data_IF_165355752554
#
_entry.id   IF_165355752554
#
_cell.length_a   1.000
_cell.length_b   1.000
_cell.length_c   1.000
_cell.angle_alpha   90.00
_cell.angle_beta   90.00
_cell.angle_gamma   90.00
#
_symmetry.space_group_name_H-M   'P 1'
#
loop_
_entity.id
_entity.type
_entity.pdbx_description
1 polymer ?
#
# COMPACT_ATOMS: atom_id res chain seq x y z
N UNK A 1 38.12 23.34 65.52
CA UNK A 1 38.12 22.22 64.51
C UNK A 1 36.88 22.09 63.96
N UNK A 2 36.34 22.70 62.94
CA UNK A 2 34.59 23.03 62.09
C UNK A 2 34.77 21.80 61.65
N UNK A 3 33.55 21.17 61.31
CA UNK A 3 33.51 20.07 60.47
C UNK A 3 32.43 20.51 59.54
N UNK A 4 32.82 20.75 58.54
CA UNK A 4 31.97 20.88 57.30
C UNK A 4 31.53 19.53 56.24
N UNK A 5 30.07 19.79 56.95
CA UNK A 5 29.10 18.70 56.65
C UNK A 5 29.03 19.02 55.37
N UNK A 6 29.29 18.09 54.24
CA UNK A 6 29.16 18.19 52.89
C UNK A 6 28.18 17.34 52.24
N UNK A 7 26.62 17.85 52.27
CA UNK A 7 25.27 16.82 51.61
C UNK A 7 25.53 16.75 50.28
N UNK A 8 25.76 15.50 49.97
CA UNK A 8 25.88 14.85 48.50
C UNK A 8 24.22 15.33 47.89
N UNK A 9 23.96 15.79 47.24
CA UNK A 9 22.85 15.52 46.52
C UNK A 9 22.70 14.80 45.87
N UNK A 10 22.20 13.26 45.19
CA UNK A 10 22.06 12.44 44.81
C UNK A 10 20.67 12.71 43.96
N UNK A 11 20.94 13.21 42.38
CA UNK A 11 20.36 13.88 41.62
C UNK A 11 19.68 12.26 40.63
N UNK A 12 18.37 11.92 41.28
CA UNK A 12 18.08 10.59 40.34
C UNK A 12 17.69 11.08 39.05
N UNK A 13 18.13 10.92 38.04
CA UNK A 13 17.44 11.35 36.98
C UNK A 13 16.41 9.98 36.58
N UNK A 14 15.11 10.20 37.12
CA UNK A 14 14.52 9.08 36.17
C UNK A 14 14.53 9.49 34.99
N UNK A 15 15.00 9.09 33.80
CA UNK A 15 15.09 8.36 32.29
C UNK A 15 13.85 7.62 31.83
N UNK A 16 12.75 8.67 31.83
CA UNK A 16 11.35 7.89 31.27
C UNK A 16 11.33 7.43 29.91
N UNK A 17 11.92 6.66 29.53
CA UNK A 17 12.33 5.62 28.37
C UNK A 17 10.55 5.79 27.78
N UNK A 18 10.50 6.69 27.15
CA UNK A 18 9.07 6.77 25.80
C UNK A 18 9.28 5.63 25.26
N UNK A 19 8.78 4.61 25.54
CA UNK A 19 8.77 3.40 24.35
C UNK A 19 7.79 3.79 23.81
N UNK A 20 7.74 4.53 22.38
CA UNK A 20 7.26 4.62 21.37
C UNK A 20 7.00 2.99 21.05
N UNK A 21 5.29 2.81 21.41
CA UNK A 21 4.87 1.70 20.55
C UNK A 21 4.67 2.41 19.92
N UNK A 22 5.10 1.94 18.45
CA UNK A 22 4.35 1.57 16.77
C UNK A 22 3.29 0.81 16.76
N UNK A 23 2.26 1.65 17.03
CA UNK A 23 0.70 0.70 17.03
C UNK A 23 1.07 0.08 14.95
N UNK A 24 1.37 -0.52 14.71
CA UNK A 24 1.20 -1.24 13.29
C UNK A 24 -0.11 -0.63 13.10
N UNK A 25 -0.19 0.75 12.46
CA UNK A 25 -1.65 0.90 11.82
C UNK A 25 -1.78 0.28 10.60
N UNK A 26 -2.97 -0.69 10.58
CA UNK A 26 -2.87 -1.70 9.92
C UNK A 26 -4.48 -0.60 8.72
N UNK A 27 -3.73 0.61 8.37
CA UNK A 27 -4.85 1.37 7.50
C UNK A 27 -4.58 0.54 5.75
N UNK A 28 -5.25 1.23 5.15
CA UNK A 28 -5.38 0.47 3.48
C UNK A 28 -3.90 1.84 3.19
N UNK A 29 -3.38 2.99 3.80
CA UNK A 29 -2.72 4.02 3.18
C UNK A 29 -1.38 3.25 3.70
N UNK A 30 -1.23 1.89 4.81
CA UNK A 30 -0.07 1.90 4.92
C UNK A 30 0.38 0.04 4.34
N UNK A 31 -0.80 -0.11 3.68
CA UNK A 31 -0.85 -1.33 2.87
C UNK A 31 -0.09 -0.81 0.97
N UNK A 32 -0.48 0.39 0.86
CA UNK A 32 0.01 0.90 0.00
C UNK A 32 1.04 1.37 0.09
N UNK A 33 1.90 2.41 1.18
CA UNK A 33 3.28 2.20 1.57
C UNK A 33 3.95 1.44 1.10
N UNK A 34 3.68 0.18 1.90
CA UNK A 34 4.60 -0.80 1.84
C UNK A 34 4.76 -2.25 0.89
N UNK A 35 3.81 -1.76 -0.19
CA UNK A 35 3.52 -3.04 -1.63
C UNK A 35 3.72 -1.88 -2.65
N UNK A 36 4.30 -1.09 -2.42
CA UNK A 36 3.71 0.00 -4.27
C UNK A 36 5.24 -0.27 -5.16
N UNK A 37 6.58 -0.27 -3.96
CA UNK A 37 7.39 -0.87 -4.75
C UNK A 37 7.33 -2.45 -5.27
N UNK A 38 7.17 -3.20 -4.58
CA UNK A 38 6.87 -4.61 -5.33
C UNK A 38 5.73 -4.35 -6.21
N UNK A 39 4.86 -4.07 -6.50
CA UNK A 39 3.53 -3.75 -7.28
C UNK A 39 4.47 -3.45 -8.60
N UNK A 40 5.19 -1.83 -8.30
CA UNK A 40 5.78 -1.29 -9.44
C UNK A 40 7.12 -2.08 -10.35
N UNK A 41 7.79 -3.52 -9.32
CA UNK A 41 8.46 -4.09 -10.19
C UNK A 41 7.61 -5.24 -10.59
N UNK A 42 6.34 -5.79 -10.39
CA UNK A 42 5.37 -6.55 -11.33
C UNK A 42 5.30 -5.70 -12.40
N UNK A 43 4.79 -4.57 -12.50
CA UNK A 43 4.31 -3.78 -13.67
C UNK A 43 5.33 -3.30 -14.76
N UNK A 44 6.83 -3.47 -14.19
CA UNK A 44 8.09 -3.17 -15.18
C UNK A 44 8.33 -4.92 -15.62
N UNK A 45 8.02 -5.75 -15.06
CA UNK A 45 8.70 -7.01 -15.47
C UNK A 45 7.85 -7.65 -16.12
N UNK A 46 6.72 -7.82 -15.67
CA UNK A 46 5.11 -8.66 -16.43
C UNK A 46 3.71 -7.69 -17.05
N UNK A 47 4.00 -6.28 -17.05
CA UNK A 47 3.44 -5.67 -17.74
C UNK A 47 2.01 -5.37 -17.14
N UNK A 48 1.56 -5.55 -15.87
CA UNK A 48 0.45 -5.77 -15.16
C UNK A 48 0.47 -4.77 -14.66
N UNK A 49 -0.36 -3.10 -14.83
CA UNK A 49 -0.94 -1.86 -14.02
C UNK A 49 -0.06 -2.14 -12.51
N UNK A 50 0.57 -1.00 -12.05
CA UNK A 50 0.75 -1.06 -10.36
C UNK A 50 -0.55 -1.04 -9.62
N UNK A 51 -1.25 0.09 -10.24
CA UNK A 51 -2.90 0.34 -9.84
C UNK A 51 -3.89 -0.89 -9.62
N UNK A 52 -3.60 -1.57 -10.63
CA UNK A 52 -4.29 -3.05 -10.30
C UNK A 52 -3.46 -3.83 -9.44
N UNK A 53 -2.67 -4.16 -9.45
CA UNK A 53 -1.72 -5.16 -8.48
C UNK A 53 -2.21 -4.58 -7.38
N UNK A 54 -1.87 -3.63 -6.75
CA UNK A 54 -2.38 -2.83 -5.52
C UNK A 54 -3.83 -3.31 -4.88
N UNK A 55 -4.35 -1.98 -5.96
CA UNK A 55 -5.84 -2.37 -5.84
C UNK A 55 -6.56 -4.01 -5.75
N UNK A 56 -6.02 -5.04 -6.35
CA UNK A 56 -6.40 -6.41 -6.17
C UNK A 56 -5.98 -6.86 -5.09
N UNK A 57 -4.46 -6.40 -4.53
CA UNK A 57 -3.84 -6.65 -3.21
C UNK A 57 -4.89 -6.51 -2.24
N UNK A 58 -5.25 -5.25 -2.10
CA UNK A 58 -5.82 -4.24 -1.16
C UNK A 58 -7.42 -5.34 -0.83
N UNK A 59 -8.06 -5.58 -1.85
CA UNK A 59 -9.31 -6.26 -1.95
C UNK A 59 -9.38 -7.34 -1.23
N UNK A 60 -7.99 -8.34 -1.91
CA UNK A 60 -8.04 -9.64 -1.55
C UNK A 60 -7.99 -10.18 -0.20
N UNK A 61 -6.61 -8.91 0.05
CA UNK A 61 -6.15 -9.67 1.64
C UNK A 61 -6.93 -8.32 2.71
N UNK A 62 -7.88 -7.97 2.22
CA UNK A 62 -8.49 -6.74 3.29
C UNK A 62 -7.40 -5.91 3.81
N UNK A 63 -6.55 -5.44 2.91
CA UNK A 63 -5.15 -4.35 3.35
C UNK A 63 -3.89 -5.23 4.03
N UNK A 64 -4.18 -6.66 4.08
CA UNK A 64 -3.11 -7.29 4.36
C UNK A 64 -3.45 -7.75 5.62
N UNK A 65 -4.65 -7.98 6.15
CA UNK A 65 -5.35 -8.07 7.40
C UNK A 65 -5.75 -9.72 7.24
N UNK A 66 -6.16 -10.00 6.50
CA UNK A 66 -6.71 -11.23 6.52
C UNK A 66 -5.57 -12.28 6.59
N UNK A 67 -6.44 -13.82 7.38
CA UNK A 67 -5.25 -14.28 7.85
C UNK A 67 -4.48 -15.35 6.41
N UNK A 68 -4.87 -15.33 5.34
CA UNK A 68 -3.74 -16.00 4.35
C UNK A 68 -3.00 -14.52 3.88
N UNK A 69 -2.88 -13.40 4.81
CA UNK A 69 -2.02 -12.63 4.12
C UNK A 69 -0.95 -12.42 5.44
N UNK A 70 -1.30 -12.41 6.33
CA UNK A 70 -0.80 -12.18 7.90
C UNK A 70 -0.38 -13.32 8.58
N UNK A 71 -1.05 -15.04 8.28
CA UNK A 71 -0.16 -16.14 8.61
C UNK A 71 0.78 -17.19 7.21
N UNK A 72 0.13 -16.38 5.60
CA UNK A 72 0.57 -17.18 5.08
C UNK A 72 1.47 -16.40 4.05
N UNK A 73 1.36 -15.09 3.93
CA UNK A 73 2.26 -13.84 3.22
C UNK A 73 1.69 -13.91 1.63
N UNK A 74 0.38 -14.69 2.04
CA UNK A 74 -0.65 -14.92 0.36
C UNK A 74 -1.74 -13.72 0.16
N UNK A 75 -1.34 -12.86 -0.18
CA UNK A 75 -2.26 -11.57 -0.60
C UNK A 75 -3.35 -11.45 -1.77
N UNK A 76 -3.03 -12.65 -2.37
CA UNK A 76 -4.22 -12.87 -3.63
C UNK A 76 -5.25 -13.74 -3.16
N UNK A 77 -4.84 -14.69 -1.87
CA UNK A 77 -5.97 -16.13 -1.90
C UNK A 77 -5.23 -17.01 -2.84
N UNK A 78 -3.90 -17.27 -3.18
CA UNK A 78 -3.93 -18.10 -4.44
C UNK A 78 -3.76 -19.61 -4.07
N UNK A 79 -4.51 -20.33 -4.41
CA UNK A 79 -5.16 -22.30 -3.79
C UNK A 79 -3.95 -22.94 -4.27
N UNK A 80 -3.38 -23.63 -3.92
CA UNK A 80 -2.68 -24.87 -4.48
C UNK A 80 -2.06 -25.26 -5.30
N UNK A 81 -3.87 -25.89 -5.78
CA UNK A 81 -3.35 -27.00 -7.20
C UNK A 81 -2.52 -27.90 -7.03
N UNK A 82 -2.30 -28.67 -8.22
CA UNK A 82 -1.93 -30.40 -8.17
C UNK A 82 -0.41 -29.77 -8.27
N UNK A 83 0.34 -28.57 -8.74
CA UNK A 83 1.16 -28.34 -9.46
C UNK A 83 2.33 -27.77 -7.84
N UNK A 84 1.78 -27.52 -7.27
CA UNK A 84 2.39 -26.29 -5.58
C UNK A 84 2.77 -27.46 -4.90
N UNK A 85 4.06 -27.45 -4.84
CA UNK A 85 5.16 -28.47 -3.46
C UNK A 85 5.75 -27.35 -2.50
N UNK A 86 4.96 -26.35 -2.24
CA UNK A 86 5.80 -25.64 -1.30
C UNK A 86 4.36 -25.52 -0.05
N UNK A 87 5.17 -24.93 1.63
CA UNK A 87 4.29 -24.97 2.25
C UNK A 87 2.59 -24.77 2.21
N UNK A 88 1.87 -25.13 3.09
CA UNK A 88 0.50 -25.18 2.60
C UNK A 88 -0.20 -24.59 4.07
N UNK A 89 -1.32 -23.82 3.59
CA UNK A 89 -2.48 -23.53 4.68
C UNK A 89 -3.72 -24.26 4.49
N UNK A 90 -4.73 -24.40 5.03
CA UNK A 90 -6.27 -24.35 5.11
C UNK A 90 -7.34 -23.59 5.25
N UNK A 91 -8.10 -23.07 4.92
CA UNK A 91 -9.12 -22.30 5.07
C UNK A 91 -10.20 -22.67 4.58
N UNK A 92 -11.64 -22.57 4.73
CA UNK A 92 -12.99 -22.36 4.22
C UNK A 92 -13.54 -21.58 3.81
N UNK A 93 -13.38 -21.76 2.32
CA UNK A 93 -13.53 -20.83 1.03
C UNK A 93 -15.10 -21.53 0.56
N UNK A 94 -15.02 -21.30 -1.04
CA UNK A 94 -16.09 -22.05 -1.65
C UNK A 94 -16.37 -23.72 -1.15
N UNK A 95 -15.35 -24.31 -0.68
CA UNK A 95 -15.26 -25.34 0.21
C UNK A 95 -14.59 -25.30 1.29
N UNK A 96 -15.37 -26.53 2.06
CA UNK A 96 -14.39 -26.88 3.33
C UNK A 96 -13.12 -27.29 3.25
N UNK A 97 -12.23 -26.42 3.92
CA UNK A 97 -10.69 -27.03 4.02
C UNK A 97 -10.02 -27.47 2.94
N UNK A 98 -10.16 -25.82 1.97
CA UNK A 98 -9.47 -25.67 0.94
C UNK A 98 -7.77 -25.24 0.78
N UNK A 99 -6.96 -25.55 0.41
CA UNK A 99 -5.84 -25.62 0.33
C UNK A 99 -5.34 -24.36 -0.27
N UNK A 100 -4.83 -23.13 0.27
CA UNK A 100 -3.84 -22.09 0.07
C UNK A 100 -1.90 -22.03 0.46
N UNK A 101 -1.26 -21.54 -0.80
CA UNK A 101 -0.50 -21.12 -1.08
C UNK A 101 -0.03 -20.75 0.65
N UNK A 102 1.52 -20.62 0.97
CA UNK A 102 2.09 -20.28 2.03
C UNK A 102 3.26 -19.89 1.23
N UNK A 103 3.97 -18.71 1.44
CA UNK A 103 5.37 -18.05 1.14
C UNK A 103 5.97 -17.80 2.42
N UNK A 104 7.21 -17.32 1.72
CA UNK A 104 8.21 -16.88 2.61
C UNK A 104 7.97 -15.70 3.05
N UNK A 105 7.54 -14.65 2.40
CA UNK A 105 7.20 -13.45 2.08
C UNK A 105 6.29 -13.09 0.85
N UNK A 106 6.01 -11.45 1.17
CA UNK A 106 4.64 -10.98 0.37
C UNK A 106 5.48 -10.89 -0.75
N UNK A 107 6.28 -10.75 -1.56
CA UNK A 107 6.72 -10.62 -2.71
C UNK A 107 6.65 -11.60 -3.57
N UNK A 108 6.67 -12.69 -2.52
CA UNK A 108 6.29 -14.04 -3.26
C UNK A 108 5.13 -14.33 -3.79
N UNK A 109 4.00 -14.05 -3.05
CA UNK A 109 2.41 -13.83 -3.62
C UNK A 109 2.44 -12.97 -5.01
N UNK A 110 2.97 -11.67 -5.10
CA UNK A 110 3.13 -10.88 -5.95
C UNK A 110 3.57 -11.58 -7.48
N UNK A 111 4.49 -12.51 -7.16
CA UNK A 111 5.00 -12.77 -8.87
C UNK A 111 4.14 -13.96 -8.65
N UNK A 112 3.57 -14.71 -8.35
CA UNK A 112 2.92 -15.61 -8.53
C UNK A 112 1.62 -14.76 -8.65
N UNK A 113 1.38 -14.30 -8.35
CA UNK A 113 -0.22 -13.68 -9.01
C UNK A 113 0.49 -12.92 -10.61
N UNK A 114 1.16 -12.21 -10.65
CA UNK A 114 1.29 -11.81 -12.02
C UNK A 114 2.17 -13.01 -12.95
N UNK A 115 2.82 -13.53 -12.52
CA UNK A 115 2.88 -15.33 -13.29
C UNK A 115 1.27 -16.00 -13.68
N UNK A 116 0.44 -15.99 -12.50
CA UNK A 116 -0.82 -16.40 -13.09
C UNK A 116 -1.60 -15.69 -14.07
N UNK A 117 -1.53 -14.46 -13.89
CA UNK A 117 -2.42 -13.42 -15.01
C UNK A 117 -1.43 -13.89 -16.37
N UNK A 118 -0.23 -13.39 -16.19
CA UNK A 118 0.40 -13.89 -17.69
C UNK A 118 0.39 -14.90 -18.26
N UNK A 119 0.16 -16.34 -17.46
CA UNK A 119 0.70 -17.68 -17.86
C UNK A 119 -0.97 -18.04 -18.35
N UNK A 120 -2.13 -17.67 -18.31
CA UNK A 120 -3.51 -18.12 -18.62
C UNK A 120 -3.99 -17.07 -20.18
N UNK A 121 -4.19 -18.20 -20.92
CA UNK A 121 -4.91 -17.52 -21.89
C UNK A 121 -5.96 -16.51 -21.74
N UNK A 122 -6.85 -16.78 -21.23
CA UNK A 122 -7.83 -15.80 -20.98
C UNK A 122 -7.89 -14.37 -20.63
N UNK A 123 -6.52 -14.48 -19.79
CA UNK A 123 -5.91 -13.34 -19.47
C UNK A 123 -5.24 -12.27 -21.06
N UNK A 124 -4.80 -12.64 -21.85
CA UNK A 124 -3.94 -12.61 -23.34
C UNK A 124 -4.17 -11.25 -23.44
N UNK A 125 -6.25 -10.78 -23.31
CA UNK A 125 -6.47 -9.66 -24.35
C UNK A 125 -6.03 -8.48 -23.32
N UNK A 126 -5.85 -8.66 -21.91
CA UNK A 126 -5.35 -7.57 -20.96
C UNK A 126 -3.86 -6.66 -21.25
N UNK A 127 -3.69 -7.65 -21.70
CA UNK A 127 -1.85 -6.92 -22.13
C UNK A 127 -1.54 -6.10 -23.49
N UNK A 128 -3.20 -6.60 -24.18
CA UNK A 128 -3.18 -5.34 -25.46
C UNK A 128 -3.56 -3.75 -25.00
N UNK A 129 -3.78 -3.94 -24.03
CA UNK A 129 -4.08 -2.33 -22.69
C UNK A 129 -3.66 -1.73 -22.34
N UNK A 130 -3.97 -0.72 -22.46
CA UNK A 130 -2.36 0.24 -22.38
C UNK A 130 -2.42 0.32 -20.59
N UNK A 131 -1.04 0.37 -20.08
CA UNK A 131 -0.71 0.63 -18.65
C UNK A 131 -1.67 0.95 -18.18
N UNK A 132 -2.13 2.41 -18.43
CA UNK A 132 -2.59 3.59 -18.13
C UNK A 132 -4.50 2.98 -18.23
N UNK A 133 -4.72 2.28 -19.08
CA UNK A 133 -6.47 2.33 -18.49
C UNK A 133 -6.38 1.08 -17.79
N UNK A 134 -6.31 1.39 -16.44
CA UNK A 134 -6.71 0.57 -14.96
C UNK A 134 -8.47 0.66 -15.72
N UNK A 135 -9.20 1.01 -15.71
CA UNK A 135 -10.26 0.77 -16.03
C UNK A 135 -10.63 0.14 -17.08
N UNK A 136 -9.90 -0.24 -17.90
CA UNK A 136 -10.12 -1.53 -19.39
C UNK A 136 -9.47 -2.68 -18.84
N UNK A 137 -8.73 -2.82 -17.74
CA UNK A 137 -8.14 -3.83 -17.06
C UNK A 137 -8.94 -4.27 -16.14
N UNK A 138 -9.79 -3.51 -15.12
CA UNK A 138 -10.26 -4.15 -14.06
C UNK A 138 -11.86 -4.58 -14.86
N UNK A 139 -12.16 -4.22 -15.95
CA UNK A 139 -13.35 -4.60 -16.51
C UNK A 139 -12.78 -6.40 -17.46
N UNK A 140 -12.08 -5.98 -17.45
CA UNK A 140 -11.49 -6.99 -18.35
C UNK A 140 -10.88 -8.05 -17.66
N UNK A 141 -10.83 -8.36 -16.72
CA UNK A 141 -9.89 -9.17 -15.82
C UNK A 141 -11.48 -9.84 -15.59
N UNK A 142 -12.49 -8.98 -15.08
CA UNK A 142 -13.92 -9.94 -14.70
C UNK A 142 -14.56 -10.46 -15.97
N UNK A 143 -14.13 -10.14 -17.09
CA UNK A 143 -14.59 -10.75 -18.39
C UNK A 143 -14.11 -11.98 -18.62
N UNK A 144 -12.67 -11.85 -18.25
CA UNK A 144 -11.68 -12.56 -18.24
C UNK A 144 -12.46 -13.84 -17.23
N UNK A 145 -13.14 -13.99 -16.16
CA UNK A 145 -13.55 -14.88 -15.33
C UNK A 145 -12.42 -14.95 -13.85
N UNK A 146 -11.86 -13.68 -13.56
CA UNK A 146 -10.95 -13.00 -12.25
C UNK A 146 -11.83 -13.44 -11.20
N UNK A 147 -12.84 -12.67 -11.14
CA UNK A 147 -13.61 -12.95 -9.50
C UNK A 147 -15.51 -13.34 -10.42
N UNK A 148 -16.33 -13.75 -9.88
CA UNK A 148 -17.64 -14.09 -9.53
C UNK A 148 -18.46 -12.86 -9.68
N UNK A 149 -18.01 -11.95 -8.58
CA UNK A 149 -18.63 -10.63 -8.20
C UNK A 149 -19.41 -9.74 -9.20
N UNK A 150 -19.99 -9.55 -9.87
CA UNK A 150 -20.27 -8.63 -10.71
C UNK A 150 -20.11 -7.21 -10.36
N UNK A 151 -19.81 -6.92 -9.06
CA UNK A 151 -19.02 -5.43 -9.07
C UNK A 151 -17.63 -5.45 -9.20
N UNK A 152 -17.17 -6.17 -8.87
CA UNK A 152 -15.63 -6.84 -8.98
C UNK A 152 -14.93 -5.28 -9.86
N UNK A 153 -15.14 -5.22 -10.97
CA UNK A 153 -14.22 -3.89 -11.56
C UNK A 153 -14.75 -3.05 -11.16
N UNK A 154 -15.50 -2.44 -10.51
CA UNK A 154 -16.26 -0.84 -9.69
C UNK A 154 -15.44 -1.22 -8.49
N UNK A 155 -15.20 -2.08 -7.79
CA UNK A 155 -14.70 -2.17 -6.60
C UNK A 155 -13.17 -2.08 -6.81
N UNK A 156 -12.33 -2.53 -7.60
CA UNK A 156 -11.04 -2.21 -8.01
C UNK A 156 -10.64 -0.57 -8.32
N UNK A 157 -11.87 0.07 -9.51
CA UNK A 157 -11.89 1.52 -9.58
C UNK A 157 -11.78 2.49 -8.91
N UNK A 158 -12.94 1.95 -7.70
CA UNK A 158 -13.22 2.86 -6.79
C UNK A 158 -12.12 2.64 -5.24
N UNK A 159 -11.36 1.96 -5.74
CA UNK A 159 -9.98 1.86 -4.38
C UNK A 159 -8.79 2.42 -5.58
N UNK A 160 -8.81 2.36 -6.80
CA UNK A 160 -7.60 3.20 -7.61
C UNK A 160 -7.94 4.94 -7.61
N UNK A 161 -9.13 5.07 -7.79
CA UNK A 161 -9.64 6.53 -7.83
C UNK A 161 -9.40 7.03 -5.90
N UNK A 162 -9.90 6.63 -5.62
CA UNK A 162 -9.55 6.96 -3.62
C UNK A 162 -8.54 6.94 -3.40
N UNK A 163 -7.48 6.60 -3.52
CA UNK A 163 -6.07 6.47 -3.18
C UNK A 163 -5.13 6.88 -3.94
N UNK A 164 -5.79 7.44 -5.27
CA UNK A 164 -5.38 8.04 -6.68
C UNK A 164 -3.36 6.87 -6.73
N UNK A 165 -3.87 6.02 -7.10
CA UNK A 165 -2.98 4.28 -7.49
C UNK A 165 -2.81 5.12 -9.11
N UNK A 166 -3.78 5.72 -9.63
CA UNK A 166 -3.30 5.67 -11.28
C UNK A 166 -2.30 6.32 -11.68
N UNK A 167 -1.72 7.18 -10.46
CA UNK A 167 -0.45 7.57 -10.68
C UNK A 167 0.54 7.28 -10.07
N UNK A 168 0.75 6.26 -9.54
CA UNK A 168 1.10 5.61 -7.93
C UNK A 168 2.69 5.33 -8.81
N UNK A 169 2.94 5.37 -9.87
CA UNK A 169 4.17 4.77 -10.35
C UNK A 169 5.14 5.70 -10.77
N UNK A 170 4.21 6.92 -11.14
CA UNK A 170 4.96 8.14 -11.49
C UNK A 170 5.60 8.63 -10.28
N UNK A 171 4.47 9.15 -8.78
CA UNK A 171 4.86 9.60 -7.47
C UNK A 171 5.78 9.06 -7.27
N UNK A 172 5.80 7.72 -7.03
CA UNK A 172 7.01 6.93 -6.16
C UNK A 172 8.22 7.52 -7.41
N UNK A 173 8.45 7.37 -8.47
CA UNK A 173 9.31 7.74 -9.27
C UNK A 173 10.22 9.26 -8.88
N UNK A 174 9.22 10.29 -8.54
CA UNK A 174 9.47 11.46 -8.20
C UNK A 174 9.87 11.46 -6.12
N UNK A 175 9.27 10.71 -5.45
CA UNK A 175 9.70 10.67 -4.45
C UNK A 175 11.68 10.04 -4.55
N UNK A 176 11.74 8.78 -4.73
CA UNK A 176 12.95 7.89 -4.90
C UNK A 176 14.21 9.38 -5.79
N UNK A 177 13.61 10.23 -6.77
CA UNK A 177 14.95 10.85 -6.88
C UNK A 177 14.48 12.15 -6.09
N UNK A 178 13.88 12.51 -5.48
CA UNK A 178 14.09 13.94 -4.28
C UNK A 178 14.81 13.25 -2.82
N UNK A 179 14.55 11.89 -2.58
CA UNK A 179 15.14 11.48 -1.53
C UNK A 179 16.76 11.37 -2.19
N UNK A 180 17.16 10.27 -3.43
CA UNK A 180 18.76 10.58 -3.89
C UNK A 180 19.21 11.76 -3.93
N UNK A 181 18.81 12.90 -4.42
CA UNK A 181 18.76 13.92 -4.66
C UNK A 181 19.30 14.62 -2.86
N UNK A 182 18.62 14.39 -1.68
CA UNK A 182 18.54 14.85 -0.06
C UNK A 182 19.88 14.19 0.00
N UNK A 183 20.27 12.94 -0.09
CA UNK A 183 21.36 12.28 0.16
C UNK A 183 22.59 12.82 -0.64
N UNK A 184 22.93 13.24 -1.62
CA UNK A 184 23.60 13.94 -2.26
C UNK A 184 24.19 14.95 -1.51
N UNK A 185 23.27 15.99 -1.55
CA UNK A 185 23.35 17.39 -1.30
C UNK A 185 23.75 17.04 0.36
N UNK A 186 23.61 16.19 1.22
CA UNK A 186 24.14 15.83 2.81
C UNK A 186 25.04 15.74 2.75
N UNK A 187 25.77 14.45 1.64
CA UNK A 187 27.04 14.16 1.54
C UNK A 187 28.18 15.55 0.88
N UNK A 188 27.64 16.11 0.09
CA UNK A 188 28.19 17.41 -0.35
C UNK A 188 28.49 18.13 0.60
N UNK A 189 27.39 18.38 1.67
CA UNK A 189 27.67 19.56 3.21
C UNK A 189 29.05 19.12 4.07
N UNK A 190 29.01 17.89 3.98
CA UNK A 190 30.17 16.93 5.11
C UNK A 190 31.14 17.47 4.54
N UNK A 191 31.43 17.54 3.03
CA UNK A 191 33.17 18.13 2.74
C UNK A 191 32.87 19.34 1.96
N UNK A 192 32.54 20.47 2.57
CA UNK A 192 33.03 21.43 2.30
C UNK A 192 32.94 22.77 3.36
N UNK A 193 34.13 23.28 3.85
CA UNK A 193 34.67 23.86 5.04
C UNK A 193 33.59 25.26 5.09
N UNK A 194 33.07 25.32 6.67
CA UNK A 194 32.27 26.54 7.06
C UNK A 194 32.68 27.62 6.23
N UNK A 195 31.88 28.26 4.92
CA UNK A 195 31.97 29.66 4.60
C UNK A 195 30.84 30.24 3.98
N UNK A 196 30.46 31.11 4.90
CA UNK A 196 29.52 32.40 4.47
C UNK A 196 28.33 31.28 4.09
N UNK A 197 27.19 31.80 5.42
CA UNK A 197 25.34 32.23 5.01
C UNK A 197 25.32 33.24 3.99
N UNK A 198 24.88 32.59 2.56
CA UNK A 198 24.22 33.42 2.05
C UNK A 198 22.35 32.75 2.71
N UNK A 199 22.03 33.87 3.57
CA UNK A 199 20.44 34.40 3.10
C UNK A 199 20.00 34.44 2.27
N UNK A 200 19.14 33.86 1.61
CA UNK A 200 18.45 33.41 0.32
C UNK A 200 17.32 34.08 1.31
N UNK A 201 16.14 35.01 1.04
CA UNK A 201 15.05 35.13 1.94
C UNK A 201 14.01 35.17 0.38
N UNK A 202 13.43 33.73 0.94
CA UNK A 202 12.07 33.11 -0.25
C UNK A 202 11.65 34.00 0.02
N UNK A 203 10.85 35.33 -0.29
CA UNK A 203 9.66 36.09 -0.81
C UNK A 203 8.47 35.49 -1.57
N UNK A 204 8.25 33.90 -0.43
CA UNK A 204 6.58 33.83 -0.99
C UNK A 204 5.75 34.78 -0.88
N UNK A 205 5.13 35.17 -2.00
CA UNK A 205 4.34 36.09 -1.85
C UNK A 205 2.86 35.31 -1.16
N UNK A 206 2.78 36.01 0.43
CA UNK A 206 1.89 35.33 1.32
C UNK A 206 0.39 35.58 0.35
N UNK A 207 -0.07 34.10 0.07
CA UNK A 207 -1.93 34.48 -0.49
C UNK A 207 -2.38 35.13 0.28
N UNK A 208 -3.46 35.90 -0.17
CA UNK A 208 -4.67 36.76 1.23
C UNK A 208 -5.12 35.59 1.35
N UNK A 209 -5.76 35.82 3.29
CA UNK A 209 -5.72 35.08 4.19
C UNK A 209 -7.57 34.48 2.99
N UNK A 210 -8.23 35.29 2.35
CA UNK A 210 -9.56 34.91 2.10
C UNK A 210 -9.75 33.70 1.27
N UNK A 211 -8.26 34.28 0.40
CA UNK A 211 -7.92 33.07 -0.60
C UNK A 211 -7.61 31.45 0.10
N UNK A 212 -6.64 31.65 0.71
CA UNK A 212 -6.25 30.46 1.78
C UNK A 212 -7.58 29.71 2.30
N UNK A 213 -8.31 30.47 3.35
CA UNK A 213 -9.09 30.19 3.58
C UNK A 213 -10.86 29.01 2.70
N UNK A 214 -10.62 29.68 1.46
CA UNK A 214 -11.79 29.16 0.54
C UNK A 214 -10.87 27.49 0.05
N UNK A 215 -9.45 27.98 -0.26
CA UNK A 215 -9.05 26.48 -0.38
C UNK A 215 -8.91 25.34 0.65
N UNK A 216 -8.90 25.85 1.71
CA UNK A 216 -9.14 25.27 3.11
C UNK A 216 -10.42 24.73 3.23
N UNK A 217 -11.05 25.42 3.09
CA UNK A 217 -12.76 24.85 2.87
C UNK A 217 -12.99 24.00 1.87
N UNK A 218 -12.53 23.75 0.61
CA UNK A 218 -12.90 23.07 -0.42
C UNK A 218 -11.86 21.64 0.11
N UNK A 219 -10.80 21.83 0.50
CA UNK A 219 -10.21 21.14 1.00
C UNK A 219 -10.74 20.04 1.82
N UNK A 220 -11.39 20.25 3.17
CA UNK A 220 -11.94 19.94 4.13
C UNK A 220 -13.19 19.13 3.55
N UNK A 221 -13.62 19.80 2.90
CA UNK A 221 -14.71 19.15 1.93
C UNK A 221 -14.25 17.89 1.33
N UNK A 222 -13.88 17.95 0.79
CA UNK A 222 -13.24 16.92 -0.28
C UNK A 222 -12.76 15.70 1.05
N UNK A 223 -11.68 16.06 1.90
CA UNK A 223 -11.55 15.25 3.00
C UNK A 223 -12.55 14.64 3.74
N UNK A 224 -13.65 15.20 4.07
CA UNK A 224 -15.00 14.76 4.74
C UNK A 224 -15.68 13.36 4.31
N UNK A 225 -15.44 14.04 2.09
CA UNK A 225 -16.08 12.76 1.41
C UNK A 225 -15.31 11.37 1.08
N UNK A 226 -13.91 11.81 0.94
CA UNK A 226 -12.93 10.35 1.52
C UNK A 226 -13.08 9.98 2.24
N UNK A 227 -13.26 10.35 3.84
CA UNK A 227 -13.54 9.59 4.88
C UNK A 227 -14.70 8.72 4.98
N UNK A 228 -16.03 8.85 4.04
CA UNK A 228 -16.66 8.22 4.04
C UNK A 228 -16.92 7.44 3.24
N UNK A 229 -16.19 7.66 2.14
CA UNK A 229 -16.11 6.59 0.60
C UNK A 229 -14.99 5.38 1.63
N UNK A 230 -14.29 6.07 2.38
CA UNK A 230 -13.46 4.56 3.12
C UNK A 230 -13.96 3.97 3.98
N UNK A 231 -14.73 4.40 4.99
CA UNK A 231 -15.68 4.21 5.66
C UNK A 231 -16.72 2.83 5.12
N UNK A 232 -17.42 3.06 3.47
CA UNK A 232 -17.85 2.42 3.02
C UNK A 232 -17.39 1.31 2.32
N UNK A 233 -15.94 2.00 2.01
CA UNK A 233 -15.52 0.91 0.94
C UNK A 233 -14.99 -0.40 1.85
N UNK A 234 -14.63 0.17 3.50
CA UNK A 234 -13.85 -0.47 4.82
C UNK A 234 -15.20 -1.90 5.05
N UNK A 235 -16.04 -1.41 5.17
CA UNK A 235 -17.35 -2.11 5.52
C UNK A 235 -17.55 -3.35 4.50
N UNK A 236 -17.46 -2.85 3.08
CA UNK A 236 -17.55 -3.77 1.93
C UNK A 236 -16.16 -5.43 1.92
N UNK A 237 -14.84 -4.26 2.75
CA UNK A 237 -13.84 -5.19 2.38
C UNK A 237 -13.96 -6.23 4.00
N UNK A 238 -14.65 -5.59 5.02
CA UNK A 238 -14.68 -6.77 6.42
C UNK A 238 -16.06 -6.95 6.29
N UNK A 239 -17.17 -7.08 5.13
CA UNK A 239 -18.47 -8.41 4.68
C UNK A 239 -17.68 -9.12 3.87
N UNK A 240 -16.45 -8.98 3.17
CA UNK A 240 -16.35 -9.74 2.17
C UNK A 240 -14.97 -10.87 2.94
N UNK A 241 -14.53 -10.29 4.24
CA UNK A 241 -13.60 -11.19 5.17
C UNK A 241 -14.84 -12.10 5.39
N UNK A 242 -16.15 -11.59 5.58
CA UNK A 242 -17.25 -12.43 6.39
C UNK A 242 -18.10 -13.49 5.48
N UNK A 243 -17.91 -13.35 4.49
CA UNK A 243 -18.97 -13.62 3.33
C UNK A 243 -18.07 -13.48 1.69
N UNK A 244 -16.47 -13.98 2.01
CA UNK A 244 -16.13 -14.90 0.91
C UNK A 244 -16.39 -15.41 0.09
N UNK A 245 -17.69 -16.07 0.33
CA UNK A 245 -18.49 -16.63 -0.78
C UNK A 245 -18.33 -16.50 -1.51
N UNK A 246 -18.28 -15.51 -2.14
CA UNK A 246 -18.58 -14.25 -3.57
C UNK A 246 -17.18 -14.64 -4.46
N UNK A 247 -16.01 -14.68 -3.77
CA UNK A 247 -14.79 -14.41 -4.76
C UNK A 247 -14.28 -16.00 -5.77
N UNK A 248 -15.28 -16.55 -6.02
CA UNK A 248 -14.24 -18.02 -7.12
C UNK A 248 -12.94 -17.06 -7.73
N UNK A 249 -12.31 -17.31 -7.33
CA UNK A 249 -10.80 -16.43 -8.23
C UNK A 249 -10.61 -18.44 -9.03
N UNK A 250 -11.49 -18.35 -9.86
CA UNK A 250 -11.06 -19.51 -10.92
C UNK A 250 -9.55 -19.42 -10.90
N UNK A 251 -8.59 -19.66 -10.19
CA UNK A 251 -7.16 -20.27 -10.72
C UNK A 251 -6.79 -21.26 -11.25
#
# INVERSE_FOLDING_TARGET
MVYMKIKVFLFLMLGSAVVFGQSKSNSTQDYINTYTKIAIEQEKQYGIPACITLAQGILESGSGRSRLATEANNHFGIKCHNDWKGKKIYKDDDKQNECFRVYDNAEQSYIDHSLFLVGKKRYAELFQLKITDYKGWAKGLKKAGYATNPKYPQLLIDIIELYDLANITQTYQEQEAQEENKEIISQNKEKIPQSKEIKQQNKEKKKPFWKRWKENRKERKKEREKRKLEKELQKIIDQQDVNRLDFEVEF
#
